data_IF_201034019091
#
_entry.id   IF_201034019091
#
_cell.length_a   1.000
_cell.length_b   1.000
_cell.length_c   1.000
_cell.angle_alpha   90.00
_cell.angle_beta   90.00
_cell.angle_gamma   90.00
#
_symmetry.space_group_name_H-M   'P 1'
#
loop_
_entity.id
_entity.type
_entity.pdbx_description
1 polymer ?
#
# COMPACT_ATOMS: atom_id res chain seq x y z
N UNK A 1 22.51 -10.07 8.29
CA UNK A 1 23.00 -8.70 8.75
C UNK A 1 22.97 -8.07 6.80
N UNK A 2 22.25 -8.63 5.87
CA UNK A 2 22.43 -7.98 4.14
C UNK A 2 20.92 -6.85 4.45
N UNK A 3 20.39 -6.83 4.90
CA UNK A 3 19.55 -5.93 4.99
C UNK A 3 19.47 -4.47 5.75
N UNK A 4 20.45 -4.60 6.41
CA UNK A 4 20.88 -3.37 7.13
C UNK A 4 21.78 -2.59 6.19
N UNK A 5 23.02 -3.80 5.51
CA UNK A 5 23.90 -2.95 4.81
C UNK A 5 22.91 -2.44 3.53
N UNK A 6 21.90 -2.72 3.41
CA UNK A 6 20.96 -1.71 2.01
C UNK A 6 20.30 -0.88 2.35
N UNK A 7 19.74 -1.06 3.56
CA UNK A 7 19.14 0.03 4.23
C UNK A 7 20.24 1.39 4.45
N UNK A 8 21.61 1.14 4.67
CA UNK A 8 22.95 1.86 5.05
C UNK A 8 22.75 2.81 3.44
N UNK A 9 22.81 1.60 2.41
CA UNK A 9 22.97 2.54 0.75
C UNK A 9 21.68 3.61 0.59
N UNK A 10 20.72 3.40 1.12
CA UNK A 10 19.89 4.22 0.83
C UNK A 10 19.55 5.23 1.46
N UNK A 11 19.99 5.41 2.94
CA UNK A 11 20.10 6.52 3.57
C UNK A 11 20.90 7.75 2.96
N UNK A 12 22.30 6.57 2.64
CA UNK A 12 23.26 7.49 1.41
C UNK A 12 22.40 7.97 0.51
N UNK A 13 21.82 7.63 -0.17
CA UNK A 13 21.78 7.94 -1.21
C UNK A 13 20.46 9.21 -0.91
N UNK A 14 19.24 8.93 -0.04
CA UNK A 14 18.98 9.67 0.74
C UNK A 14 19.70 11.13 0.59
N UNK A 15 20.60 11.05 1.22
CA UNK A 15 21.71 12.22 2.47
C UNK A 15 22.01 12.94 1.40
N UNK A 16 22.52 12.20 -0.18
CA UNK A 16 22.94 12.72 -1.35
C UNK A 16 21.85 13.80 -2.03
N UNK A 17 20.71 13.02 -2.15
CA UNK A 17 19.73 14.07 -2.77
C UNK A 17 19.23 15.40 -2.07
N UNK A 18 19.38 15.00 -0.95
CA UNK A 18 19.37 16.26 0.42
C UNK A 18 17.28 16.51 0.40
N UNK A 19 16.97 16.44 -1.00
CA UNK A 19 15.79 16.67 -0.53
C UNK A 19 15.13 16.06 -1.30
N UNK A 20 13.75 15.23 -0.79
CA UNK A 20 13.00 14.08 -1.17
C UNK A 20 11.33 14.54 -0.75
N UNK A 21 10.46 15.05 -2.22
CA UNK A 21 9.51 15.51 -2.09
C UNK A 21 8.43 14.50 -2.16
N UNK A 22 8.35 13.85 -2.83
CA UNK A 22 7.57 12.66 -3.22
C UNK A 22 7.91 11.22 -3.32
N UNK A 23 7.26 10.51 -3.86
CA UNK A 23 7.83 9.10 -3.96
C UNK A 23 8.13 8.59 -5.26
N UNK A 24 8.26 9.34 -6.25
CA UNK A 24 9.46 9.24 -7.36
C UNK A 24 10.71 9.73 -6.99
N UNK A 25 11.16 10.69 -5.90
CA UNK A 25 12.44 11.44 -5.40
C UNK A 25 12.36 10.10 -4.63
N UNK A 26 12.06 9.15 -4.04
CA UNK A 26 12.38 8.37 -2.88
C UNK A 26 12.44 7.13 -3.62
N UNK A 27 11.65 6.46 -5.17
CA UNK A 27 11.87 5.67 -5.93
C UNK A 27 13.26 5.70 -6.59
N UNK A 28 13.80 6.77 -7.38
CA UNK A 28 15.15 7.45 -7.30
C UNK A 28 16.10 7.15 -6.69
N UNK A 29 15.98 7.70 -5.30
CA UNK A 29 17.05 7.35 -4.04
C UNK A 29 17.20 5.81 -3.96
N UNK A 30 15.88 4.89 -3.94
CA UNK A 30 16.12 3.55 -3.59
C UNK A 30 17.16 2.80 -4.72
N UNK A 31 16.54 3.08 -6.32
CA UNK A 31 17.20 2.32 -6.94
C UNK A 31 18.35 3.02 -7.37
N UNK A 32 19.29 4.03 -7.01
CA UNK A 32 20.20 4.65 -7.14
C UNK A 32 21.38 3.64 -6.55
N UNK A 33 20.20 3.02 -4.75
CA UNK A 33 21.49 2.34 -4.17
C UNK A 33 21.78 0.93 -4.60
N UNK A 34 23.23 0.62 -4.25
CA UNK A 34 23.94 -0.81 -5.02
C UNK A 34 24.24 -0.43 -6.02
N UNK A 35 24.45 1.11 -6.56
CA UNK A 35 25.43 1.68 -7.61
C UNK A 35 24.61 1.05 -8.85
N UNK A 36 23.17 1.46 -8.49
CA UNK A 36 22.11 1.18 -9.61
C UNK A 36 21.68 -0.13 -10.18
N UNK A 37 21.94 -1.10 -9.34
CA UNK A 37 21.48 -2.50 -9.35
C UNK A 37 20.21 -2.29 -8.73
N UNK A 38 19.72 -2.15 -8.50
CA UNK A 38 18.05 -2.05 -7.60
C UNK A 38 17.50 -2.20 -9.02
N UNK A 39 16.17 -3.33 -8.33
CA UNK A 39 14.97 -3.42 -9.57
C UNK A 39 13.59 -2.78 -8.25
N UNK A 40 13.55 -1.75 -8.60
CA UNK A 40 12.46 -1.18 -7.91
C UNK A 40 11.23 -0.95 -8.76
N UNK A 41 9.92 -1.91 -7.59
CA UNK A 41 9.05 -2.10 -8.13
C UNK A 41 8.09 -1.33 -7.45
N UNK A 42 7.47 0.11 -8.36
CA UNK A 42 6.38 1.08 -7.63
C UNK A 42 5.24 0.17 -7.86
N UNK A 43 4.38 0.02 -6.44
CA UNK A 43 3.01 -0.43 -6.55
C UNK A 43 2.17 0.72 -6.77
N UNK A 44 1.17 0.55 -8.28
CA UNK A 44 0.52 1.98 -8.15
C UNK A 44 -0.90 1.05 -7.57
N UNK A 45 -1.84 2.44 -7.12
CA UNK A 45 -3.39 2.07 -6.65
C UNK A 45 -3.80 0.70 -7.09
N UNK A 46 -3.78 1.18 -8.48
CA UNK A 46 -4.82 0.07 -9.33
C UNK A 46 -4.06 -1.39 -9.26
N UNK A 47 -2.79 -1.61 -8.69
CA UNK A 47 -2.50 -3.09 -8.04
C UNK A 47 -3.36 -3.82 -6.88
N UNK A 48 -3.53 -2.50 -6.55
CA UNK A 48 -4.31 -3.33 -5.42
C UNK A 48 -6.39 -3.64 -5.68
N UNK A 49 -6.83 -2.90 -6.90
CA UNK A 49 -8.06 -2.94 -7.22
C UNK A 49 -8.00 -4.45 -7.84
N UNK A 50 -8.69 -4.92 -7.77
CA UNK A 50 -9.13 -6.38 -7.79
C UNK A 50 -8.23 -7.45 -8.65
N UNK A 51 -7.57 -7.59 -6.87
CA UNK A 51 -6.74 -8.48 -7.54
C UNK A 51 -7.00 -9.75 -7.62
N UNK A 52 -6.11 -10.47 -8.92
CA UNK A 52 -6.35 -11.83 -9.29
C UNK A 52 -5.85 -12.84 -8.82
N UNK A 53 -7.26 -13.44 -8.27
CA UNK A 53 -7.05 -14.65 -7.80
C UNK A 53 -6.34 -15.75 -8.30
N UNK A 54 -5.71 -15.90 -8.08
CA UNK A 54 -4.49 -17.28 -9.10
C UNK A 54 -4.95 -18.68 -8.22
N UNK A 55 -6.38 -18.67 -7.31
CA UNK A 55 -6.21 -19.97 -6.84
C UNK A 55 -7.21 -20.58 -7.88
N UNK A 56 -7.09 -21.58 -8.09
CA UNK A 56 -7.74 -22.68 -8.83
C UNK A 56 -9.16 -22.81 -8.40
N UNK A 57 -10.25 -22.43 -8.69
CA UNK A 57 -11.84 -22.38 -8.56
C UNK A 57 -11.77 -24.08 -9.26
N UNK A 58 -11.65 -24.77 -9.41
CA UNK A 58 -11.72 -26.07 -9.38
C UNK A 58 -11.37 -27.05 -8.17
N UNK A 59 -9.91 -27.03 -7.90
CA UNK A 59 -9.72 -27.28 -6.75
C UNK A 59 -10.48 -26.89 -5.91
N UNK A 60 -10.81 -25.37 -5.07
CA UNK A 60 -11.70 -24.81 -4.55
C UNK A 60 -12.82 -25.27 -4.27
N UNK A 61 -13.65 -26.03 -5.85
CA UNK A 61 -14.54 -26.34 -5.16
C UNK A 61 -14.86 -27.85 -5.12
N UNK A 62 -13.59 -28.66 -5.29
CA UNK A 62 -13.82 -29.95 -4.53
C UNK A 62 -12.98 -30.61 -3.50
N UNK A 63 -12.42 -29.09 -3.05
CA UNK A 63 -11.97 -29.60 -1.69
C UNK A 63 -13.22 -29.72 -0.46
N UNK A 64 -12.62 -30.83 0.34
CA UNK A 64 -13.36 -31.26 1.20
C UNK A 64 -12.86 -31.44 2.98
N UNK A 65 -13.37 -30.60 3.50
CA UNK A 65 -13.98 -29.16 3.93
C UNK A 65 -13.80 -28.09 2.83
N UNK A 66 -14.83 -27.47 2.19
CA UNK A 66 -13.97 -26.62 1.59
C UNK A 66 -13.54 -25.20 2.09
N UNK A 67 -12.35 -24.78 2.36
CA UNK A 67 -11.75 -23.54 2.40
C UNK A 67 -12.51 -22.71 2.17
N UNK A 68 -13.44 -21.35 3.22
CA UNK A 68 -13.61 -20.56 2.99
C UNK A 68 -12.90 -19.44 3.87
N UNK A 69 -12.46 -18.31 3.36
CA UNK A 69 -11.37 -17.52 3.95
C UNK A 69 -12.68 -16.95 5.08
N UNK A 70 -13.74 -16.11 5.33
CA UNK A 70 -14.63 -15.92 6.42
C UNK A 70 -14.49 -16.76 7.03
N UNK A 71 -14.56 -18.11 7.70
CA UNK A 71 -14.68 -18.96 8.49
C UNK A 71 -12.92 -19.30 8.55
N UNK A 72 -11.81 -18.83 8.29
CA UNK A 72 -10.52 -19.32 8.68
C UNK A 72 -10.35 -18.28 9.83
N UNK A 73 -9.42 -18.76 10.68
CA UNK A 73 -9.24 -17.45 11.75
C UNK A 73 -7.71 -17.55 11.67
N UNK A 74 -6.53 -18.66 12.02
CA UNK A 74 -5.53 -18.48 11.96
C UNK A 74 -4.83 -19.27 10.52
N UNK A 75 -3.95 -18.24 10.18
CA UNK A 75 -3.17 -18.98 8.71
C UNK A 75 -1.47 -18.66 9.07
N UNK A 76 -1.51 -20.02 8.79
CA UNK A 76 0.44 -20.13 9.84
C UNK A 76 0.96 -20.53 7.90
N UNK A 77 1.75 -19.59 7.59
CA UNK A 77 3.03 -19.64 6.36
C UNK A 77 4.28 -20.63 7.23
N UNK A 78 4.79 -21.48 6.99
CA UNK A 78 6.30 -21.69 7.46
C UNK A 78 7.17 -21.44 6.50
N UNK A 79 8.41 -20.89 6.66
CA UNK A 79 9.82 -20.80 5.93
C UNK A 79 9.86 -22.33 5.36
N UNK A 80 10.50 -22.31 4.31
CA UNK A 80 10.67 -23.51 3.34
C UNK A 80 9.42 -24.43 3.35
N UNK A 81 7.87 -24.31 3.45
CA UNK A 81 7.05 -25.37 2.76
C UNK A 81 6.44 -24.51 2.01
N UNK A 82 5.86 -24.69 0.95
CA UNK A 82 5.22 -24.51 0.15
C UNK A 82 3.69 -24.66 0.34
N UNK A 83 3.51 -24.75 1.62
CA UNK A 83 1.98 -24.86 2.15
C UNK A 83 1.45 -24.18 2.99
N UNK A 84 0.13 -23.70 2.43
CA UNK A 84 -0.27 -22.63 3.92
C UNK A 84 -1.49 -23.50 4.55
N UNK A 85 -1.56 -23.14 5.83
CA UNK A 85 -2.46 -24.10 7.00
C UNK A 85 -3.11 -22.86 7.21
N UNK A 86 -4.36 -23.39 7.77
CA UNK A 86 -5.09 -23.22 8.58
C UNK A 86 -6.02 -23.25 9.13
N UNK A 87 -6.64 -22.68 10.74
CA UNK A 87 -8.03 -23.48 11.31
C UNK A 87 -8.70 -22.08 11.03
N UNK A 88 -10.16 -22.84 11.63
CA UNK A 88 -11.51 -21.96 11.36
C UNK A 88 -12.11 -22.28 12.88
N UNK A 89 -11.47 -21.58 14.01
CA UNK A 89 -12.08 -21.38 15.69
C UNK A 89 -10.69 -20.27 15.96
N UNK A 90 -11.87 -19.00 16.30
CA UNK A 90 -10.89 -17.92 16.87
C UNK A 90 -11.69 -17.64 18.48
N UNK A 91 -10.78 -17.70 19.53
CA UNK A 91 -10.99 -16.35 20.16
C UNK A 91 -10.69 -15.17 19.34
N UNK A 92 -11.78 -14.51 19.26
CA UNK A 92 -11.49 -13.17 19.10
C UNK A 92 -10.97 -12.59 17.90
N UNK A 93 -11.88 -12.11 17.04
CA UNK A 93 -11.62 -11.13 15.75
C UNK A 93 -11.07 -10.85 14.30
N UNK A 94 -11.37 -10.42 13.44
CA UNK A 94 -11.27 -9.44 12.28
C UNK A 94 -12.30 -9.61 11.48
N UNK A 95 -12.84 -8.18 10.69
CA UNK A 95 -13.54 -8.03 9.75
C UNK A 95 -12.65 -7.88 8.48
N UNK A 96 -12.87 -8.66 7.68
CA UNK A 96 -12.21 -8.12 6.06
C UNK A 96 -13.04 -7.12 5.51
N UNK A 97 -12.30 -5.91 5.30
CA UNK A 97 -12.77 -4.32 4.13
C UNK A 97 -13.19 -5.03 2.98
N UNK A 98 -14.13 -4.55 2.64
CA UNK A 98 -14.76 -5.10 1.10
C UNK A 98 -13.61 -4.64 0.75
N UNK A 99 -13.51 -5.62 -1.03
CA UNK A 99 -12.64 -5.11 -2.16
C UNK A 99 -13.06 -3.60 -2.57
N UNK A 100 -12.14 -2.78 -2.50
CA UNK A 100 -12.34 -1.91 -3.59
C UNK A 100 -12.26 -1.77 -4.82
N UNK A 101 -13.53 -1.09 -5.56
CA UNK A 101 -13.43 -1.32 -6.89
C UNK A 101 -12.99 0.29 -7.55
N UNK A 102 -13.03 1.47 -6.85
CA UNK A 102 -12.57 2.56 -6.63
C UNK A 102 -12.11 3.28 -6.24
N UNK A 103 -10.89 4.04 -6.28
CA UNK A 103 -9.91 5.09 -5.55
C UNK A 103 -11.59 6.26 -4.49
N UNK A 104 -11.34 6.05 -3.38
CA UNK A 104 -12.02 6.39 -2.67
C UNK A 104 -12.40 8.25 -2.67
N UNK A 105 -11.18 8.41 -2.85
CA UNK A 105 -11.31 10.09 -2.74
C UNK A 105 -11.34 10.94 -1.43
N UNK A 106 -11.22 12.38 -1.50
CA UNK A 106 -11.05 13.07 -0.35
C UNK A 106 -12.41 14.30 -0.59
N UNK A 107 -13.35 14.99 -0.04
CA UNK A 107 -13.89 15.84 0.04
C UNK A 107 -13.15 16.72 -0.52
N UNK A 108 -14.32 17.68 -1.57
CA UNK A 108 -13.52 19.10 -2.34
C UNK A 108 -12.78 19.92 -1.56
N UNK A 109 -13.43 20.62 -0.46
CA UNK A 109 -13.33 21.45 1.01
C UNK A 109 -11.87 20.67 0.95
N UNK A 110 -11.50 19.58 1.33
CA UNK A 110 -10.42 19.34 1.71
C UNK A 110 -9.30 19.31 0.87
N UNK A 111 -9.42 18.78 -0.56
CA UNK A 111 -8.65 19.45 -1.89
C UNK A 111 -8.29 20.48 -1.87
N UNK A 112 -9.05 21.59 -1.71
CA UNK A 112 -9.04 23.01 -1.98
C UNK A 112 -8.21 24.01 -0.77
N UNK A 113 -8.38 22.92 0.73
CA UNK A 113 -7.30 23.45 1.92
C UNK A 113 -5.70 22.72 1.75
N UNK A 114 -5.57 21.80 1.07
CA UNK A 114 -4.79 21.02 0.47
C UNK A 114 -3.95 22.27 -0.10
N UNK A 115 -4.81 22.56 -1.29
CA UNK A 115 -4.03 22.95 -2.78
C UNK A 115 -3.73 24.84 -1.91
N UNK A 116 -4.52 25.33 -1.32
CA UNK A 116 -4.33 26.72 -0.30
C UNK A 116 -2.73 26.44 0.20
N UNK A 117 -2.62 25.42 1.45
CA UNK A 117 -1.53 25.51 2.26
C UNK A 117 -0.65 24.78 1.95
N UNK A 118 -0.44 24.19 0.92
CA UNK A 118 0.69 22.88 0.92
C UNK A 118 1.21 23.55 -0.81
N UNK A 119 0.78 23.75 -1.49
CA UNK A 119 1.34 24.28 -2.88
C UNK A 119 1.80 25.48 -2.74
N UNK A 120 2.34 26.23 -1.74
CA UNK A 120 2.75 27.27 -1.62
C UNK A 120 4.33 27.08 -1.01
N UNK A 121 4.08 25.71 -0.27
CA UNK A 121 5.88 25.29 0.20
C UNK A 121 6.24 24.17 -0.94
N UNK A 122 5.64 23.72 -1.69
CA UNK A 122 6.06 22.70 -2.60
C UNK A 122 6.17 23.60 -4.33
N UNK A 123 7.75 23.16 -4.77
CA UNK A 123 7.78 23.45 -5.98
C UNK A 123 6.87 23.60 -7.17
N UNK A 124 6.79 23.98 -7.81
CA UNK A 124 5.55 24.18 -9.08
C UNK A 124 4.91 22.64 -9.93
N UNK A 125 6.77 22.01 -10.47
CA UNK A 125 6.68 21.16 -11.05
C UNK A 125 6.29 19.90 -10.10
N UNK A 126 5.64 19.71 -9.06
CA UNK A 126 4.61 18.59 -7.65
C UNK A 126 3.69 19.16 -7.78
N UNK A 127 3.22 19.92 -8.76
CA UNK A 127 1.70 20.54 -8.25
C UNK A 127 1.24 19.20 -8.62
N UNK A 128 1.05 18.55 -9.64
CA UNK A 128 0.35 17.71 -10.73
C UNK A 128 -0.53 16.70 -10.01
N UNK A 129 0.10 16.04 -9.14
CA UNK A 129 0.19 15.17 -7.99
C UNK A 129 -1.34 15.35 -6.99
N UNK A 130 -1.20 17.04 -6.63
CA UNK A 130 -2.00 17.32 -5.86
C UNK A 130 -3.63 17.93 -6.59
N UNK A 131 -2.95 18.27 -7.58
CA UNK A 131 -4.41 18.86 -8.51
C UNK A 131 -4.83 18.16 -8.87
N UNK A 132 -4.27 16.46 -9.28
CA UNK A 132 -5.42 15.37 -9.55
C UNK A 132 -5.52 14.21 -8.72
N UNK A 133 -5.82 14.23 -7.40
CA UNK A 133 -6.30 13.65 -6.57
C UNK A 133 -7.83 13.58 -6.86
N UNK A 134 -8.18 12.32 -6.26
CA UNK A 134 -9.76 11.77 -6.54
C UNK A 134 -10.60 12.84 -5.69
N UNK A 135 -11.65 13.20 -6.28
CA UNK A 135 -12.73 13.58 -5.35
C UNK A 135 -13.91 13.29 -5.16
N UNK A 136 -14.83 13.05 -3.73
CA UNK A 136 -15.74 12.23 -3.57
C UNK A 136 -16.33 12.81 -2.29
N UNK A 137 -17.80 13.51 -3.31
CA UNK A 137 -18.33 14.41 -1.78
C UNK A 137 -19.27 13.17 -0.84
N UNK A 138 -18.86 12.35 -0.61
CA UNK A 138 -19.78 10.91 -0.10
C UNK A 138 -18.87 10.15 0.56
N UNK A 139 -17.65 10.84 1.40
CA UNK A 139 -16.91 10.32 2.20
C UNK A 139 -16.49 10.93 3.12
N UNK A 140 -16.72 10.27 4.69
CA UNK A 140 -16.02 10.64 5.56
C UNK A 140 -14.80 10.80 5.74
N UNK A 141 -14.52 12.08 6.25
CA UNK A 141 -12.72 12.16 6.74
C UNK A 141 -12.23 11.30 7.59
N UNK A 142 -11.12 10.44 7.77
CA UNK A 142 -10.71 10.12 8.59
C UNK A 142 -10.05 10.51 9.32
N UNK A 143 -9.36 11.06 8.81
CA UNK A 143 -8.37 12.49 10.21
C UNK A 143 -9.21 13.06 11.77
N UNK A 144 -10.58 12.91 11.46
CA UNK A 144 -10.97 13.64 12.41
C UNK A 144 -11.43 12.55 13.65
N UNK A 145 -10.60 11.46 13.83
CA UNK A 145 -10.90 10.14 14.64
C UNK A 145 -9.92 10.26 15.61
N UNK A 146 -8.58 11.13 15.68
CA UNK A 146 -7.39 11.39 15.96
C UNK A 146 -7.77 12.34 17.53
N UNK A 147 -8.67 12.32 18.28
CA UNK A 147 -9.05 12.94 19.49
C UNK A 147 -8.64 11.90 20.25
N UNK A 148 -7.35 11.29 20.99
CA UNK A 148 -7.21 10.99 21.94
C UNK A 148 -5.66 11.86 22.89
#
# INVERSE_FOLDING_TARGET
MWADSFHHQVEMSLKKQKKVYDFADFEMCVSRANSGRVNVRTTNQKDFLCWKDYSSLYKLAHATPRPILRAMTEVTVTRGKYTICYKNDFDDFSHCPPAIDHPRGITEEKKNGILKNLLTLIPSNRHSFWKNLPTTNNVTDLSIDFDD
#
